data_IF_407392830826
#
_entry.id   IF_407392830826
#
_cell.length_a   1.000
_cell.length_b   1.000
_cell.length_c   1.000
_cell.angle_alpha   90.00
_cell.angle_beta   90.00
_cell.angle_gamma   90.00
#
_symmetry.space_group_name_H-M   'P 1'
#
loop_
_entity.id
_entity.type
_entity.pdbx_description
1 polymer ?
#
# COMPACT_ATOMS: atom_id res chain seq x y z
N UNK A 1 8.72 -37.72 59.76
CA UNK A 1 7.03 -38.92 59.77
C UNK A 1 6.60 -38.38 58.20
N UNK A 2 7.07 -39.49 57.36
CA UNK A 2 7.15 -40.98 57.03
C UNK A 2 5.57 -41.19 56.75
N UNK A 3 5.00 -41.29 56.23
CA UNK A 3 3.94 -42.23 55.82
C UNK A 3 3.50 -42.24 53.98
N UNK A 4 4.00 -43.20 53.45
CA UNK A 4 3.57 -44.16 52.16
C UNK A 4 2.19 -44.86 52.47
N UNK A 5 1.73 -45.52 51.71
CA UNK A 5 1.22 -45.52 50.26
C UNK A 5 -0.18 -46.51 49.84
N UNK A 6 -0.82 -45.97 48.93
CA UNK A 6 -1.96 -46.70 48.20
C UNK A 6 -1.63 -46.60 46.67
N UNK A 7 -1.34 -47.38 46.14
CA UNK A 7 -1.77 -48.44 44.46
C UNK A 7 -3.06 -48.64 44.77
N UNK A 8 -4.14 -48.38 43.92
CA UNK A 8 -4.96 -49.30 43.31
C UNK A 8 -4.76 -49.49 42.00
N UNK A 9 -4.77 -50.64 41.02
CA UNK A 9 -4.62 -51.09 39.96
C UNK A 9 -5.78 -51.28 39.30
N UNK A 10 -6.28 -50.65 39.06
CA UNK A 10 -7.48 -51.47 38.22
C UNK A 10 -7.34 -51.53 36.73
N UNK A 11 -7.44 -53.22 36.82
CA UNK A 11 -7.13 -53.54 35.34
C UNK A 11 -9.13 -53.71 34.49
N UNK A 12 -9.29 -52.58 33.54
CA UNK A 12 -10.27 -52.60 32.77
C UNK A 12 -10.00 -53.32 31.72
N UNK A 13 -10.45 -54.69 31.51
CA UNK A 13 -10.61 -55.00 29.81
C UNK A 13 -11.53 -54.59 29.15
N UNK A 14 -10.92 -53.91 27.70
CA UNK A 14 -12.07 -53.18 27.44
C UNK A 14 -11.94 -53.67 26.28
N UNK A 15 -13.56 -54.43 25.35
CA UNK A 15 -13.90 -54.84 24.15
C UNK A 15 -13.35 -53.61 22.94
N UNK A 16 -12.63 -54.47 22.06
CA UNK A 16 -12.67 -53.87 21.03
C UNK A 16 -13.83 -54.33 20.10
N UNK A 17 -14.68 -53.30 20.07
CA UNK A 17 -15.29 -53.22 18.62
C UNK A 17 -14.95 -52.78 17.88
N UNK A 18 -14.85 -53.43 16.38
CA UNK A 18 -14.59 -52.96 15.21
C UNK A 18 -16.25 -52.70 14.81
N UNK A 19 -15.81 -51.18 15.00
CA UNK A 19 -16.99 -50.23 14.68
C UNK A 19 -16.46 -49.96 12.67
N UNK A 20 -16.90 -50.61 12.17
CA UNK A 20 -16.90 -49.76 10.41
C UNK A 20 -17.21 -48.03 10.52
N UNK A 21 -16.25 -47.55 10.66
CA UNK A 21 -16.61 -46.11 10.39
C UNK A 21 -17.40 -45.87 8.74
N UNK A 22 -18.39 -45.38 9.59
CA UNK A 22 -19.20 -44.95 7.84
C UNK A 22 -18.49 -44.44 7.04
N UNK A 23 -18.16 -44.67 5.79
CA UNK A 23 -17.80 -43.19 4.65
C UNK A 23 -17.94 -42.38 4.90
N UNK A 24 -17.26 -40.66 5.87
CA UNK A 24 -17.88 -39.95 5.98
C UNK A 24 -17.66 -39.31 4.80
N UNK A 25 -18.62 -38.85 4.40
CA UNK A 25 -18.68 -37.97 3.09
C UNK A 25 -17.43 -36.43 3.47
N UNK A 26 -16.63 -36.50 3.08
CA UNK A 26 -15.59 -35.30 3.45
C UNK A 26 -16.59 -34.18 3.02
N UNK A 27 -17.08 -33.35 3.91
CA UNK A 27 -17.24 -32.26 3.83
C UNK A 27 -16.94 -31.39 2.65
N UNK A 28 -17.61 -30.56 1.68
CA UNK A 28 -16.93 -29.61 0.86
C UNK A 28 -15.91 -28.49 1.38
N UNK A 29 -14.53 -28.37 0.99
CA UNK A 29 -13.78 -27.38 1.46
C UNK A 29 -13.60 -26.57 0.84
N UNK A 30 -13.27 -25.72 1.68
CA UNK A 30 -13.35 -24.34 1.81
C UNK A 30 -11.81 -23.53 1.04
N UNK A 31 -11.86 -23.31 0.27
CA UNK A 31 -10.53 -22.53 -0.60
C UNK A 31 -10.60 -20.89 0.11
N UNK A 32 -9.30 -20.53 0.06
CA UNK A 32 -9.00 -19.06 -0.20
C UNK A 32 -7.93 -18.58 -0.73
N UNK A 33 -8.24 -17.38 -1.08
CA UNK A 33 -7.54 -16.53 -2.04
C UNK A 33 -6.90 -15.53 -1.87
N UNK A 34 -5.44 -14.64 -1.60
CA UNK A 34 -5.39 -13.30 -1.00
C UNK A 34 -6.11 -12.12 -1.89
N UNK A 35 -6.66 -11.52 -0.98
CA UNK A 35 -7.62 -10.10 -1.74
C UNK A 35 -6.51 -9.11 -0.57
N UNK A 36 -5.11 -8.43 -1.10
CA UNK A 36 -5.10 -7.68 -0.25
C UNK A 36 -4.86 -5.96 -0.85
N UNK A 37 -5.89 -5.62 -1.53
CA UNK A 37 -5.76 -4.44 -1.74
C UNK A 37 -4.76 -3.02 -1.94
N UNK A 38 -3.89 -2.68 -2.09
CA UNK A 38 -3.20 -1.00 -1.51
C UNK A 38 -3.37 -0.18 -2.64
N UNK A 39 -2.99 0.88 -2.36
CA UNK A 39 -3.15 2.56 -2.92
C UNK A 39 -2.15 3.16 -2.68
N UNK A 40 -1.30 4.01 -3.11
CA UNK A 40 -0.56 5.14 -2.67
C UNK A 40 -1.15 6.56 -3.27
N UNK A 41 -1.58 7.36 -3.12
CA UNK A 41 -1.82 8.46 -3.68
C UNK A 41 -1.16 10.02 -3.27
N UNK A 42 -0.38 10.89 -4.43
CA UNK A 42 0.31 11.82 -3.88
C UNK A 42 -1.08 12.71 -4.24
N UNK A 43 -1.60 13.84 -3.23
CA UNK A 43 -2.74 14.17 -3.07
C UNK A 43 -1.81 15.78 -3.77
N UNK A 44 -0.70 15.92 -3.26
CA UNK A 44 -0.06 17.10 -3.61
C UNK A 44 1.86 16.69 -3.73
N UNK A 45 2.06 17.51 -4.55
CA UNK A 45 3.86 17.29 -4.96
C UNK A 45 4.19 18.23 -4.47
N UNK A 46 5.76 18.68 -4.10
CA UNK A 46 6.07 19.64 -3.47
C UNK A 46 6.55 20.68 -4.90
N UNK A 47 6.28 20.29 -6.04
CA UNK A 47 6.16 21.10 -7.35
C UNK A 47 4.91 21.84 -7.81
N UNK A 48 4.09 21.37 -6.69
CA UNK A 48 2.54 21.39 -7.17
C UNK A 48 2.15 23.02 -6.67
N UNK A 49 3.15 22.73 -4.96
CA UNK A 49 2.39 24.25 -4.27
C UNK A 49 3.56 24.60 -3.86
N UNK A 50 3.91 26.12 -4.05
CA UNK A 50 4.87 27.11 -3.97
C UNK A 50 4.06 28.29 -3.17
N UNK A 51 4.44 28.63 -2.10
CA UNK A 51 3.88 29.91 -1.28
C UNK A 51 5.11 30.85 -1.72
N UNK A 52 5.23 31.85 -2.11
CA UNK A 52 6.17 32.97 -1.83
C UNK A 52 5.71 34.55 -0.88
N UNK A 53 6.01 34.44 -0.17
CA UNK A 53 4.92 35.98 0.83
C UNK A 53 5.21 37.46 0.27
N UNK A 54 6.70 37.04 -0.28
CA UNK A 54 7.82 38.71 -1.41
C UNK A 54 7.84 39.22 0.21
N UNK A 55 8.33 40.57 0.28
CA UNK A 55 9.00 41.04 1.46
C UNK A 55 7.89 42.05 1.82
N UNK A 56 8.04 41.47 3.36
CA UNK A 56 6.64 41.84 4.21
C UNK A 56 7.66 42.27 5.49
N UNK A 57 6.90 43.36 5.87
CA UNK A 57 5.95 44.11 5.60
C UNK A 57 6.88 45.07 4.43
N UNK A 58 5.75 45.20 3.49
CA UNK A 58 6.01 45.98 2.22
C UNK A 58 6.89 48.04 2.98
N UNK A 59 7.75 47.96 2.55
CA UNK A 59 8.88 49.27 2.34
C UNK A 59 9.13 49.45 3.75
N UNK A 60 9.33 48.20 4.63
CA UNK A 60 9.08 48.60 5.51
C UNK A 60 11.20 48.67 5.65
N UNK A 61 12.07 49.36 6.83
CA UNK A 61 13.33 49.61 6.62
C UNK A 61 13.89 47.94 7.17
N UNK A 62 12.89 47.18 7.73
CA UNK A 62 13.33 45.62 7.80
C UNK A 62 11.87 44.76 7.61
N UNK A 63 12.51 43.60 6.27
CA UNK A 63 11.27 43.14 5.71
C UNK A 63 12.26 41.46 5.64
N UNK A 64 11.03 40.74 5.37
CA UNK A 64 11.27 39.25 5.38
C UNK A 64 10.61 38.94 4.67
N UNK A 65 11.00 37.71 3.67
CA UNK A 65 10.36 36.88 2.90
C UNK A 65 10.30 35.84 3.22
N UNK A 66 9.04 34.53 2.96
CA UNK A 66 9.15 33.37 3.12
C UNK A 66 8.83 32.43 1.87
N UNK A 67 9.78 31.82 1.73
CA UNK A 67 8.85 30.55 0.07
C UNK A 67 8.91 29.56 1.08
N UNK A 68 7.52 28.62 0.92
CA UNK A 68 7.28 27.38 1.35
C UNK A 68 6.52 26.45 0.22
N UNK A 69 6.84 25.10 0.01
CA UNK A 69 6.72 24.57 -0.83
C UNK A 69 6.19 23.31 -0.07
N UNK A 70 5.48 22.74 -0.35
CA UNK A 70 4.07 21.15 0.23
C UNK A 70 4.33 20.07 -0.51
N UNK A 71 4.50 18.96 0.37
CA UNK A 71 3.74 17.82 0.01
C UNK A 71 2.45 16.90 0.71
N UNK A 72 1.79 16.43 0.15
CA UNK A 72 0.98 15.27 0.83
C UNK A 72 1.00 14.64 -0.31
N UNK A 73 0.88 12.74 0.68
CA UNK A 73 0.35 11.89 -0.31
C UNK A 73 -0.19 10.79 1.17
N UNK A 74 -1.15 10.27 0.80
CA UNK A 74 -1.77 8.89 1.22
C UNK A 74 -1.42 7.62 0.58
N UNK A 75 -1.37 6.90 1.84
CA UNK A 75 -1.06 5.46 1.70
C UNK A 75 -2.01 4.42 2.44
N UNK A 76 -3.23 3.26 1.48
CA UNK A 76 -3.81 2.32 2.03
C UNK A 76 -3.69 1.54 1.79
N UNK A 77 -3.35 0.04 2.58
CA UNK A 77 -3.18 -1.34 2.54
C UNK A 77 -4.44 -1.91 3.20
N UNK A 78 -5.15 -3.04 2.29
CA UNK A 78 -6.03 -3.83 3.17
C UNK A 78 -6.03 -5.06 2.99
N UNK A 79 -4.78 -5.88 3.85
CA UNK A 79 -4.58 -7.31 3.44
C UNK A 79 -5.68 -8.13 3.89
N UNK A 80 -6.10 -8.93 3.18
CA UNK A 80 -7.12 -10.11 3.94
C UNK A 80 -7.05 -11.45 2.77
N UNK A 81 -8.11 -12.12 2.98
CA UNK A 81 -8.05 -13.04 1.83
C UNK A 81 -9.94 -13.07 1.55
N UNK A 82 -10.05 -13.68 0.29
CA UNK A 82 -11.29 -13.80 -0.32
C UNK A 82 -11.62 -15.63 0.60
N UNK A 83 -13.09 -15.70 0.65
CA UNK A 83 -12.69 -17.42 1.04
C UNK A 83 -14.04 -18.08 0.53
N UNK A 84 -14.28 -18.90 -0.49
CA UNK A 84 -15.47 -19.66 -1.12
C UNK A 84 -15.70 -20.85 -0.43
N UNK A 85 -16.74 -21.26 -0.42
CA UNK A 85 -17.38 -22.55 0.07
C UNK A 85 -17.53 -23.21 -0.89
N UNK A 86 -17.05 -24.11 -1.53
CA UNK A 86 -17.59 -25.29 -1.98
C UNK A 86 -18.84 -26.03 -2.05
N UNK A 87 -19.24 -25.89 -0.56
CA UNK A 87 -20.32 -26.59 -0.12
C UNK A 87 -21.78 -25.91 -0.28
N UNK A 88 -21.47 -24.59 -0.15
CA UNK A 88 -22.73 -23.64 -0.06
C UNK A 88 -22.59 -22.42 -0.75
N UNK A 89 -21.93 -22.62 -1.78
CA UNK A 89 -21.17 -22.13 -2.43
C UNK A 89 -21.42 -20.15 -2.57
N UNK A 90 -20.83 -20.15 -1.31
CA UNK A 90 -20.61 -18.66 -0.68
C UNK A 90 -19.27 -17.98 -0.66
N UNK A 91 -19.13 -17.52 -1.43
CA UNK A 91 -18.13 -15.74 -1.21
C UNK A 91 -18.09 -15.25 0.34
N UNK A 92 -17.36 -15.04 1.17
CA UNK A 92 -17.01 -14.09 1.90
C UNK A 92 -15.81 -13.75 2.11
N UNK A 93 -15.68 -12.40 2.67
CA UNK A 93 -14.07 -11.64 2.74
C UNK A 93 -13.99 -11.10 4.14
N UNK A 94 -12.57 -11.93 4.58
CA UNK A 94 -11.64 -11.86 6.03
C UNK A 94 -10.89 -11.14 6.14
N UNK A 95 -10.91 -9.86 6.39
CA UNK A 95 -9.56 -9.06 6.86
C UNK A 95 -8.53 -9.16 7.88
N UNK A 96 -7.04 -9.55 7.32
CA UNK A 96 -6.17 -9.55 8.61
C UNK A 96 -6.63 -8.82 9.43
N UNK A 97 -6.38 -9.82 10.83
CA UNK A 97 -6.48 -8.83 12.05
C UNK A 97 -5.24 -7.37 12.62
N UNK A 98 -5.60 -6.68 12.83
CA UNK A 98 -4.83 -5.80 12.53
C UNK A 98 -3.30 -4.76 11.54
N UNK A 99 -4.04 -5.46 10.49
CA UNK A 99 -2.83 -5.96 9.14
C UNK A 99 -3.49 -4.27 8.38
N UNK A 100 -4.33 -4.13 8.17
CA UNK A 100 -4.45 -2.44 7.46
C UNK A 100 -3.67 -1.58 7.94
N UNK A 101 -3.75 -0.74 7.22
CA UNK A 101 -3.01 0.54 7.54
C UNK A 101 -3.30 2.05 6.69
N UNK A 102 -3.76 3.01 7.15
CA UNK A 102 -3.96 4.23 6.60
C UNK A 102 -2.96 5.24 7.05
N UNK A 103 -2.07 5.46 5.85
CA UNK A 103 -0.92 6.20 6.62
C UNK A 103 -1.01 7.58 5.56
N UNK A 104 -0.95 8.92 5.98
CA UNK A 104 -1.28 10.48 5.98
C UNK A 104 -0.20 11.04 6.47
N UNK A 105 0.76 11.46 5.00
CA UNK A 105 1.74 12.20 5.38
C UNK A 105 1.85 13.70 4.70
N UNK A 106 2.65 14.50 5.75
CA UNK A 106 2.43 15.48 5.28
C UNK A 106 4.26 16.55 5.13
N UNK A 107 4.71 16.74 4.14
CA UNK A 107 5.91 17.31 3.60
C UNK A 107 5.88 19.09 3.72
N UNK A 108 7.03 19.75 4.43
CA UNK A 108 6.97 21.03 4.41
C UNK A 108 8.47 21.46 3.98
N UNK A 109 8.63 22.03 2.99
CA UNK A 109 9.86 23.11 2.40
C UNK A 109 9.76 24.33 3.10
N UNK A 110 11.09 24.71 4.03
CA UNK A 110 11.01 26.55 4.20
C UNK A 110 12.17 27.15 4.13
N UNK A 111 11.93 28.36 3.42
CA UNK A 111 13.36 29.20 3.00
C UNK A 111 12.97 30.22 3.87
N UNK A 112 13.67 31.34 4.55
CA UNK A 112 13.13 32.75 4.49
C UNK A 112 14.27 33.45 4.58
N UNK A 113 14.23 34.60 3.80
CA UNK A 113 15.15 35.61 3.50
C UNK A 113 14.93 36.99 4.79
N UNK A 114 16.27 37.71 5.04
CA UNK A 114 15.59 39.10 5.86
C UNK A 114 16.28 40.05 4.68
N UNK A 115 15.71 41.20 5.04
CA UNK A 115 15.66 42.54 4.72
C UNK A 115 16.43 43.41 5.09
N UNK A 116 17.32 44.47 5.11
CA UNK A 116 17.50 45.75 5.85
C UNK A 116 17.66 46.78 5.17
N UNK A 117 17.18 47.89 5.13
CA UNK A 117 17.80 49.13 4.94
C UNK A 117 17.31 49.89 5.70
N UNK A 118 18.20 50.60 6.68
CA UNK A 118 18.32 51.21 7.84
C UNK A 118 19.44 53.00 7.70
N UNK A 119 19.25 53.46 7.05
CA UNK A 119 19.85 54.71 7.06
C UNK A 119 21.02 54.19 5.95
N UNK A 120 22.07 54.33 6.42
CA UNK A 120 23.37 53.58 5.10
C UNK A 120 23.73 52.17 5.44
N UNK A 121 22.91 51.62 5.98
CA UNK A 121 23.08 49.94 6.28
C UNK A 121 22.19 49.17 5.14
N UNK A 122 22.94 48.87 4.18
CA UNK A 122 21.81 48.00 3.46
C UNK A 122 22.53 46.60 3.56
N UNK A 123 21.65 45.43 3.85
CA UNK A 123 21.86 44.04 4.17
C UNK A 123 20.43 43.30 3.65
N UNK A 124 21.42 41.63 3.12
CA UNK A 124 20.14 41.14 2.49
C UNK A 124 20.84 39.58 2.69
N UNK A 125 20.12 39.05 3.47
CA UNK A 125 20.58 37.40 3.55
C UNK A 125 19.44 36.87 3.31
N UNK A 126 19.88 34.85 3.16
CA UNK A 126 18.93 34.18 3.28
C UNK A 126 19.26 33.26 4.40
N UNK A 127 18.66 33.55 5.54
CA UNK A 127 18.67 32.79 6.67
C UNK A 127 18.35 31.30 7.12
N UNK A 128 17.38 30.94 6.45
CA UNK A 128 16.99 29.60 6.37
C UNK A 128 16.60 29.08 4.78
N UNK A 129 16.73 27.79 4.70
CA UNK A 129 16.40 27.16 3.64
C UNK A 129 17.75 26.44 2.65
N UNK A 130 17.19 25.04 2.43
CA UNK A 130 15.81 24.60 2.36
C UNK A 130 15.88 24.07 3.88
N UNK A 131 14.30 24.29 4.73
CA UNK A 131 14.70 23.41 5.83
C UNK A 131 13.67 22.34 5.25
N UNK A 132 13.59 21.59 5.80
CA UNK A 132 12.66 20.26 5.59
C UNK A 132 11.88 19.82 7.09
N UNK A 133 10.47 19.79 6.23
CA UNK A 133 9.68 19.11 7.85
C UNK A 133 9.12 18.03 7.71
N UNK A 134 8.75 17.42 7.71
CA UNK A 134 7.51 16.10 7.67
C UNK A 134 6.72 15.61 8.96
N UNK A 135 5.64 15.49 8.73
CA UNK A 135 4.88 13.99 9.76
C UNK A 135 4.09 13.21 8.74
N UNK A 136 4.21 12.05 9.87
CA UNK A 136 3.83 11.22 9.47
C UNK A 136 2.48 10.21 10.41
N UNK A 137 1.20 10.48 10.41
CA UNK A 137 0.67 9.99 10.91
C UNK A 137 -0.64 8.54 10.43
N UNK A 138 -0.58 7.14 10.82
CA UNK A 138 -0.68 6.15 10.60
C UNK A 138 -1.92 5.71 11.42
N UNK A 139 -2.92 5.19 10.98
CA UNK A 139 -3.71 4.44 11.64
C UNK A 139 -3.66 2.70 11.00
N UNK A 140 -3.66 2.19 12.24
CA UNK A 140 -4.06 0.71 12.01
C UNK A 140 -5.50 -0.44 12.27
N UNK A 141 -5.48 -1.25 11.52
CA UNK A 141 -7.27 -1.43 11.57
C UNK A 141 -6.91 -2.96 10.99
N UNK A 142 -8.39 -3.15 11.26
CA UNK A 142 -9.07 -4.86 10.68
C UNK A 142 -9.37 -4.54 9.41
N UNK A 143 -8.72 -5.16 8.06
CA UNK A 143 -9.29 -4.44 7.21
C UNK A 143 -11.25 -5.25 7.07
N UNK A 144 -12.02 -5.27 6.24
CA UNK A 144 -11.85 -3.78 5.33
C UNK A 144 -12.70 -2.50 5.54
N UNK A 145 -13.19 -2.29 6.75
CA UNK A 145 -13.95 -0.94 6.96
C UNK A 145 -14.56 -1.31 6.05
N UNK A 146 -15.63 -2.39 5.71
CA UNK A 146 -17.06 -2.56 5.59
C UNK A 146 -18.16 -2.26 6.38
N UNK A 147 -19.43 -1.97 6.34
CA UNK A 147 -20.37 -2.10 7.43
C UNK A 147 -20.55 -2.98 7.86
N UNK A 148 -20.07 -2.43 9.57
CA UNK A 148 -20.45 -3.62 10.75
C UNK A 148 -19.11 -3.73 11.42
N UNK A 149 -17.92 -3.21 10.69
CA UNK A 149 -16.34 -3.07 11.38
C UNK A 149 -16.98 -1.83 12.41
N UNK A 150 -16.11 -2.24 13.38
CA UNK A 150 -16.41 -1.50 14.90
C UNK A 150 -14.91 -0.14 14.48
N UNK A 151 -14.00 -0.71 13.87
CA UNK A 151 -12.94 0.23 13.62
C UNK A 151 -13.16 0.98 12.47
N UNK A 152 -14.70 0.61 11.65
CA UNK A 152 -15.05 1.88 10.70
C UNK A 152 -15.70 3.42 10.96
N UNK A 153 -15.38 4.58 10.53
CA UNK A 153 -13.83 4.71 9.81
C UNK A 153 -12.35 4.88 10.58
N UNK A 154 -11.38 4.43 9.82
CA UNK A 154 -10.68 4.80 10.41
C UNK A 154 -10.11 5.90 10.31
N UNK A 155 -9.56 6.73 10.85
CA UNK A 155 -9.70 8.29 11.64
C UNK A 155 -8.06 8.18 11.93
N UNK A 156 -7.49 9.63 11.37
CA UNK A 156 -6.52 10.13 11.73
C UNK A 156 -6.74 11.49 11.92
N UNK A 157 -6.55 12.01 13.34
CA UNK A 157 -7.18 13.17 13.92
C UNK A 157 -5.76 13.60 14.79
N UNK A 158 -4.78 14.93 14.30
CA UNK A 158 -3.71 15.29 15.00
C UNK A 158 -3.70 16.55 14.96
N UNK A 159 -3.98 17.57 15.88
CA UNK A 159 -4.30 18.82 16.26
C UNK A 159 -3.23 19.10 17.19
N UNK A 160 -2.27 20.13 16.21
CA UNK A 160 -0.61 20.63 17.54
C UNK A 160 -0.84 22.20 17.86
N UNK A 161 -0.79 22.16 19.34
CA UNK A 161 -0.53 23.90 19.63
C UNK A 161 0.97 24.31 18.75
N UNK A 162 0.96 25.64 19.17
CA UNK A 162 2.19 25.77 18.13
C UNK A 162 3.70 25.43 18.47
N UNK A 163 4.48 24.85 17.85
CA UNK A 163 5.90 24.22 18.25
C UNK A 163 6.26 24.77 17.42
N UNK A 164 7.62 25.50 18.03
CA UNK A 164 9.23 25.78 17.58
C UNK A 164 9.39 24.64 16.15
N UNK A 165 9.61 25.41 15.35
CA UNK A 165 9.92 25.14 14.02
C UNK A 165 11.39 25.11 13.83
N UNK A 166 12.02 26.39 13.93
CA UNK A 166 13.49 26.85 13.46
C UNK A 166 13.40 28.14 14.46
N UNK A 167 14.18 28.50 14.80
CA UNK A 167 14.98 29.59 15.88
C UNK A 167 16.40 29.71 15.15
N UNK A 168 16.57 30.94 14.77
CA UNK A 168 17.59 31.74 13.82
C UNK A 168 18.73 32.68 14.39
N UNK A 169 19.77 32.36 15.12
CA UNK A 169 20.05 33.79 15.47
C UNK A 169 20.69 34.55 14.42
N UNK A 170 20.80 36.23 14.67
CA UNK A 170 20.83 37.16 13.36
C UNK A 170 22.25 37.65 13.92
N UNK A 171 23.17 37.42 13.57
CA UNK A 171 24.98 37.39 13.63
C UNK A 171 25.27 37.78 12.78
N UNK A 172 25.37 38.46 11.78
CA UNK A 172 26.27 39.12 10.43
C UNK A 172 27.55 39.67 11.19
N UNK A 173 28.37 39.72 10.81
CA UNK A 173 29.75 40.15 10.89
C UNK A 173 29.89 41.83 10.80
N UNK A 174 29.15 42.50 11.02
CA UNK A 174 28.39 43.71 10.95
C UNK A 174 28.28 43.85 12.38
N UNK A 175 28.98 44.55 13.45
CA UNK A 175 28.80 45.00 14.44
C UNK A 175 27.62 45.80 15.26
N UNK A 176 26.46 46.25 14.27
CA UNK A 176 25.35 46.72 14.66
C UNK A 176 24.04 46.37 14.41
N UNK A 177 24.01 45.01 14.03
CA UNK A 177 23.29 44.27 13.60
C UNK A 177 22.88 43.23 14.74
N UNK A 178 21.56 42.55 15.04
CA UNK A 178 21.41 41.50 16.10
C UNK A 178 20.26 41.22 16.41
N UNK A 179 20.09 40.07 16.15
CA UNK A 179 18.12 39.48 16.33
C UNK A 179 18.17 38.03 16.68
N UNK A 180 16.66 37.40 16.38
CA UNK A 180 16.06 36.25 16.50
C UNK A 180 15.14 36.18 15.10
N UNK A 181 15.20 35.29 14.26
CA UNK A 181 13.99 34.76 13.81
C UNK A 181 13.38 33.44 14.08
N UNK A 182 12.32 33.45 14.73
CA UNK A 182 11.40 32.26 15.26
C UNK A 182 10.96 32.16 14.27
N UNK A 183 10.31 30.64 14.34
CA UNK A 183 9.29 30.22 13.40
C UNK A 183 8.63 28.78 14.38
N UNK A 184 7.33 29.44 14.20
CA UNK A 184 6.60 28.07 14.55
C UNK A 184 5.55 27.63 13.90
N UNK A 185 5.02 26.39 14.41
CA UNK A 185 4.39 26.00 13.03
C UNK A 185 2.86 24.84 13.80
N UNK A 186 1.89 25.41 12.89
CA UNK A 186 0.96 24.85 14.09
C UNK A 186 0.03 23.79 12.81
N UNK A 187 -0.49 22.57 13.02
CA UNK A 187 -0.78 21.66 12.05
C UNK A 187 -2.54 21.48 12.87
N UNK A 188 -3.50 21.23 12.02
CA UNK A 188 -4.43 20.24 12.21
C UNK A 188 -4.83 19.32 11.16
N UNK A 189 -4.70 18.25 11.10
CA UNK A 189 -4.94 17.32 10.46
C UNK A 189 -6.38 16.40 10.73
N UNK A 190 -7.49 16.13 10.03
CA UNK A 190 -8.63 15.15 10.42
C UNK A 190 -8.59 14.52 8.96
N UNK A 191 -8.48 13.06 8.97
CA UNK A 191 -8.78 12.87 8.08
C UNK A 191 -9.90 11.36 8.49
N UNK A 192 -10.29 10.83 7.65
CA UNK A 192 -11.06 9.60 7.23
C UNK A 192 -11.02 8.49 6.19
N UNK A 193 -10.87 7.51 6.60
CA UNK A 193 -10.79 6.10 5.53
C UNK A 193 -11.64 5.06 5.91
N UNK A 194 -12.60 4.33 5.04
CA UNK A 194 -13.76 3.33 5.10
C UNK A 194 -14.28 2.80 3.78
N UNK A 195 -14.16 1.40 3.66
CA UNK A 195 -14.99 1.57 2.27
C UNK A 195 -16.09 0.80 2.57
N UNK A 196 -16.98 1.17 1.18
CA UNK A 196 -18.01 1.01 1.17
C UNK A 196 -18.81 0.20 0.63
N UNK A 197 -18.07 -1.01 -0.60
CA UNK A 197 -18.10 -2.04 -1.20
C UNK A 197 -16.96 -2.47 -1.33
N UNK A 198 -16.85 -4.33 -1.56
CA UNK A 198 -16.34 -4.95 -2.37
C UNK A 198 -17.20 -5.57 -3.69
N UNK A 199 -16.85 -5.40 -5.21
CA UNK A 199 -17.45 -5.66 -6.24
C UNK A 199 -16.72 -6.68 -6.92
N UNK A 200 -17.18 -8.11 -6.88
CA UNK A 200 -16.81 -9.39 -7.85
C UNK A 200 -17.50 -9.60 -8.55
N UNK A 201 -17.31 -9.85 -9.78
CA UNK A 201 -17.97 -10.66 -11.03
C UNK A 201 -17.66 -11.39 -11.22
N UNK A 202 -18.65 -12.18 -11.58
CA UNK A 202 -19.18 -13.43 -11.81
C UNK A 202 -18.47 -14.31 -12.35
N UNK A 203 -18.26 -15.93 -13.00
CA UNK A 203 -18.33 -16.19 -14.33
C UNK A 203 -19.31 -15.77 -15.16
N UNK A 204 -20.66 -15.27 -14.99
CA UNK A 204 -21.69 -15.27 -15.69
C UNK A 204 -21.23 -13.74 -16.06
N UNK A 205 -20.10 -12.82 -15.46
CA UNK A 205 -20.55 -11.46 -15.88
C UNK A 205 -21.51 -10.62 -14.94
N UNK A 206 -22.06 -11.52 -14.18
CA UNK A 206 -22.97 -10.49 -13.45
C UNK A 206 -21.80 -9.99 -12.05
N UNK A 207 -22.23 -8.42 -11.29
CA UNK A 207 -21.39 -7.71 -10.52
C UNK A 207 -21.92 -7.91 -8.75
N UNK A 208 -21.75 -8.84 -7.94
CA UNK A 208 -21.99 -9.28 -6.60
C UNK A 208 -21.24 -8.08 -5.62
N UNK A 209 -21.87 -7.36 -4.89
CA UNK A 209 -21.52 -6.15 -4.04
C UNK A 209 -21.64 -6.99 -2.38
N UNK A 210 -20.74 -6.68 -1.82
CA UNK A 210 -20.51 -7.30 -0.40
C UNK A 210 -20.40 -5.72 0.33
N UNK A 211 -21.13 -5.66 1.38
CA UNK A 211 -21.52 -4.18 1.87
C UNK A 211 -21.27 -4.17 3.55
N UNK A 212 -20.92 -5.39 3.94
CA UNK A 212 -21.17 -5.93 5.48
C UNK A 212 -20.11 -6.75 5.69
N UNK A 213 -19.49 -6.55 6.77
CA UNK A 213 -17.81 -7.65 7.18
C UNK A 213 -18.68 -8.43 7.45
N UNK A 214 -17.89 -9.38 7.22
CA UNK A 214 -17.87 -10.79 7.04
C UNK A 214 -19.47 -11.57 6.09
N UNK A 215 -20.09 -10.78 5.50
CA UNK A 215 -21.36 -11.17 4.73
C UNK A 215 -20.81 -11.90 3.52
N UNK A 216 -21.34 -13.17 3.70
CA UNK A 216 -21.76 -14.08 2.52
C UNK A 216 -22.55 -14.16 1.72
N UNK A 217 -22.13 -14.26 0.35
CA UNK A 217 -22.66 -14.11 -0.64
C UNK A 217 -22.80 -15.13 -1.62
N UNK A 218 -23.82 -15.54 -2.71
CA UNK A 218 -23.72 -17.06 -3.47
C UNK A 218 -23.17 -16.57 -4.55
N UNK A 219 -22.24 -17.23 -5.14
CA UNK A 219 -21.61 -17.31 -6.66
C UNK A 219 -21.26 -18.67 -6.99
N UNK A 220 -22.32 -18.21 -8.32
CA UNK A 220 -22.21 -19.43 -8.93
C UNK A 220 -20.91 -20.23 -9.69
N UNK A 221 -20.13 -20.84 -9.43
CA UNK A 221 -18.72 -21.12 -9.88
C UNK A 221 -19.08 -21.22 -11.49
N UNK A 222 -20.14 -22.15 -11.99
CA UNK A 222 -20.10 -22.24 -13.67
C UNK A 222 -20.08 -23.37 -13.89
N UNK A 223 -20.14 -24.02 -14.90
CA UNK A 223 -19.79 -25.38 -15.41
C UNK A 223 -18.07 -25.47 -16.15
N UNK A 224 -17.43 -26.35 -15.62
CA UNK A 224 -16.32 -26.64 -16.19
C UNK A 224 -15.43 -27.37 -15.11
N UNK A 225 -14.10 -28.06 -15.83
CA UNK A 225 -13.17 -28.51 -14.76
C UNK A 225 -11.96 -27.32 -14.17
N UNK A 226 -12.39 -26.01 -14.80
CA UNK A 226 -11.26 -24.99 -14.67
C UNK A 226 -11.58 -24.43 -13.29
N UNK A 227 -10.18 -23.95 -12.40
CA UNK A 227 -10.39 -22.88 -11.45
C UNK A 227 -11.65 -21.90 -11.44
N UNK A 228 -12.46 -21.52 -10.23
CA UNK A 228 -12.92 -20.23 -10.09
C UNK A 228 -11.98 -19.18 -10.00
N UNK A 229 -12.00 -18.06 -11.26
CA UNK A 229 -11.37 -17.13 -11.37
C UNK A 229 -12.61 -15.63 -11.06
N UNK A 230 -12.19 -15.09 -10.28
CA UNK A 230 -13.39 -14.17 -9.81
C UNK A 230 -12.22 -12.64 -9.87
N UNK A 231 -13.02 -11.45 -10.38
CA UNK A 231 -12.07 -10.13 -10.38
C UNK A 231 -12.97 -9.79 -9.54
N UNK A 232 -12.13 -9.22 -8.38
CA UNK A 232 -12.72 -8.42 -7.44
C UNK A 232 -11.89 -6.85 -7.18
N UNK A 233 -12.55 -5.87 -6.68
CA UNK A 233 -12.51 -4.40 -6.82
C UNK A 233 -13.10 -3.95 -5.83
N UNK A 234 -12.31 -3.37 -4.81
CA UNK A 234 -12.49 -2.90 -3.21
C UNK A 234 -12.68 -1.22 -3.89
N UNK A 235 -14.19 -0.81 -3.07
CA UNK A 235 -14.35 1.08 -3.62
C UNK A 235 -14.51 1.25 -1.98
N UNK A 236 -13.82 2.33 -1.75
CA UNK A 236 -13.60 3.05 -0.48
C UNK A 236 -14.07 4.46 -0.16
N UNK A 237 -14.14 5.18 0.58
CA UNK A 237 -13.89 6.55 0.52
C UNK A 237 -13.00 7.51 1.57
N UNK A 238 -12.33 8.37 1.06
CA UNK A 238 -11.18 9.16 1.71
C UNK A 238 -11.62 10.46 1.77
N UNK A 239 -11.72 10.78 2.98
CA UNK A 239 -11.73 12.21 3.40
C UNK A 239 -10.55 12.83 4.07
N UNK A 240 -10.36 14.12 3.79
CA UNK A 240 -9.05 14.71 4.45
C UNK A 240 -9.34 16.13 4.24
N UNK A 241 -9.39 16.89 5.48
CA UNK A 241 -8.85 18.35 5.75
C UNK A 241 -7.99 18.78 6.30
N UNK A 242 -7.02 18.72 6.03
CA UNK A 242 -5.31 19.05 6.33
C UNK A 242 -5.27 20.81 6.54
N UNK A 243 -5.12 21.27 7.60
CA UNK A 243 -4.90 22.64 7.83
C UNK A 243 -3.24 22.78 8.72
N UNK A 244 -2.09 23.41 7.80
CA UNK A 244 -1.14 24.34 8.14
C UNK A 244 -1.15 25.72 8.31
N UNK A 245 -0.19 26.20 9.48
CA UNK A 245 -0.20 27.69 9.68
C UNK A 245 1.81 27.55 9.98
N UNK A 246 2.21 28.39 9.54
CA UNK A 246 3.53 29.18 9.38
C UNK A 246 3.29 30.14 10.28
N UNK A 247 4.01 30.57 10.91
CA UNK A 247 3.87 32.09 12.54
C UNK A 247 5.23 32.40 12.24
N UNK A 248 6.28 32.66 11.73
CA UNK A 248 7.31 33.68 11.60
C UNK A 248 7.29 35.19 12.17
N UNK A 249 8.04 35.35 13.31
CA UNK A 249 8.16 36.00 14.23
C UNK A 249 9.87 36.44 14.41
N UNK A 250 9.98 37.71 13.55
CA UNK A 250 11.39 38.36 13.74
C UNK A 250 11.66 39.64 14.71
N UNK A 251 12.63 39.50 15.39
CA UNK A 251 12.77 40.74 16.27
C UNK A 251 14.58 40.74 15.79
N UNK A 252 14.78 42.33 15.74
CA UNK A 252 16.30 42.36 15.17
C UNK A 252 16.77 43.81 15.70
N UNK A 253 17.53 44.52 16.19
CA UNK A 253 18.06 45.62 16.52
C UNK A 253 19.09 46.15 15.54
N UNK A 254 18.89 47.04 14.94
CA UNK A 254 20.01 48.06 13.86
C UNK A 254 20.07 49.41 14.10
N UNK A 255 21.60 49.68 13.96
CA UNK A 255 22.09 50.70 14.64
C UNK A 255 20.83 50.90 16.10
N UNK A 256 21.40 50.64 17.38
CA UNK A 256 20.52 50.76 18.77
C UNK A 256 19.10 50.66 18.00
N UNK A 257 18.31 50.78 16.97
CA UNK A 257 16.47 50.47 17.04
C UNK A 257 16.11 49.20 16.74
N UNK A 258 14.99 49.13 17.58
CA UNK A 258 14.61 48.09 17.97
C UNK A 258 13.15 47.17 16.55
N UNK A 259 13.43 46.46 16.27
CA UNK A 259 12.24 46.63 15.23
C UNK A 259 11.87 44.87 14.83
N UNK A 260 10.52 45.04 15.05
CA UNK A 260 9.60 43.63 15.52
C UNK A 260 8.60 43.74 14.53
N UNK A 261 8.64 42.65 13.81
CA UNK A 261 7.98 41.96 12.48
C UNK A 261 7.13 41.23 13.78
N UNK A 262 6.24 41.23 13.91
CA UNK A 262 4.81 40.53 14.58
C UNK A 262 4.69 38.99 13.80
N UNK A 263 4.39 38.17 14.47
CA UNK A 263 4.20 36.71 14.22
C UNK A 263 3.33 36.58 12.87
N UNK A 264 2.96 36.38 11.93
CA UNK A 264 1.94 36.78 10.99
C UNK A 264 1.79 35.08 10.68
N UNK A 265 0.21 35.24 10.55
CA UNK A 265 -0.13 33.86 10.09
C UNK A 265 -0.05 33.36 8.85
N UNK A 266 0.43 32.70 8.55
CA UNK A 266 0.68 32.07 6.84
C UNK A 266 0.15 30.35 6.71
N UNK A 267 -0.91 30.99 6.05
CA UNK A 267 -2.26 29.52 5.85
C UNK A 267 -0.97 28.76 4.59
N UNK A 268 -0.57 27.59 4.63
CA UNK A 268 -0.41 26.46 4.11
C UNK A 268 -1.66 25.92 3.38
N UNK A 269 -2.33 25.92 1.86
CA UNK A 269 -3.51 25.29 1.69
C UNK A 269 -3.14 24.26 0.77
N UNK A 270 -3.21 22.81 1.61
CA UNK A 270 -3.36 21.73 1.71
C UNK A 270 -4.66 21.36 0.67
N UNK A 271 -4.77 20.27 -0.24
CA UNK A 271 -5.78 19.73 -0.56
C UNK A 271 -6.96 19.31 0.29
N UNK A 272 -8.17 19.64 0.08
CA UNK A 272 -9.64 19.12 0.58
C UNK A 272 -9.78 17.86 -0.21
N UNK A 273 -9.81 16.42 0.36
CA UNK A 273 -10.47 15.36 0.06
C UNK A 273 -11.65 15.19 0.18
N UNK A 274 -12.55 14.38 -0.37
CA UNK A 274 -14.23 13.68 -0.13
C UNK A 274 -14.71 12.80 -1.22
N UNK A 275 -13.47 12.13 -1.62
CA UNK A 275 -13.65 11.02 -3.24
C UNK A 275 -14.07 9.32 -2.56
N UNK A 276 -14.70 8.93 -4.00
CA UNK A 276 -14.35 7.39 -3.52
C UNK A 276 -13.16 7.22 -4.45
N UNK A 277 -12.94 6.53 -3.80
CA UNK A 277 -11.53 5.80 -4.52
C UNK A 277 -11.62 4.26 -4.73
N UNK A 278 -11.53 3.84 -5.86
CA UNK A 278 -11.53 2.45 -6.72
C UNK A 278 -9.96 2.25 -6.94
N UNK A 279 -9.89 0.73 -5.77
CA UNK A 279 -8.47 0.00 -6.08
C UNK A 279 -8.02 -0.76 -7.16
N UNK A 280 -7.23 -1.26 -7.77
CA UNK A 280 -6.99 -2.02 -8.65
C UNK A 280 -7.54 -3.08 -8.15
N UNK A 281 -8.22 -3.96 -9.50
CA UNK A 281 -8.64 -5.09 -9.64
C UNK A 281 -8.39 -5.99 -9.89
N UNK A 282 -8.22 -6.80 -8.14
CA UNK A 282 -7.53 -8.39 -7.85
C UNK A 282 -8.00 -9.61 -8.73
N UNK A 283 -7.32 -10.44 -8.97
CA UNK A 283 -8.12 -11.59 -9.02
C UNK A 283 -7.78 -12.80 -8.49
N UNK A 284 -9.31 -13.31 -7.73
CA UNK A 284 -9.03 -14.43 -6.93
C UNK A 284 -9.43 -15.75 -8.00
N UNK A 285 -7.97 -16.84 -7.41
CA UNK A 285 -8.70 -17.92 -7.87
C UNK A 285 -8.80 -18.96 -6.98
N UNK A 286 -9.98 -19.63 -7.20
CA UNK A 286 -9.82 -21.07 -6.16
C UNK A 286 -9.74 -22.45 -7.22
N UNK A 287 -8.89 -22.99 -6.96
CA UNK A 287 -8.93 -24.74 -7.43
C UNK A 287 -10.21 -25.21 -7.23
N UNK A 288 -10.54 -25.80 -7.88
CA UNK A 288 -12.07 -26.17 -8.66
C UNK A 288 -12.11 -27.70 -7.83
N UNK A 289 -13.14 -27.64 -6.63
CA UNK A 289 -13.21 -28.98 -6.30
C UNK A 289 -14.49 -29.95 -6.71
N UNK A 290 -13.63 -31.04 -7.10
CA UNK A 290 -14.15 -32.04 -7.32
C UNK A 290 -14.54 -33.13 -6.39
N UNK A 291 -16.32 -33.48 -6.41
CA UNK A 291 -16.39 -34.30 -5.17
C UNK A 291 -16.07 -36.04 -5.58
N UNK A 292 -15.60 -36.33 -4.72
CA UNK A 292 -14.73 -37.45 -4.49
C UNK A 292 -16.02 -38.82 -5.35
N UNK A 293 -15.61 -39.04 -6.45
CA UNK A 293 -16.22 -40.17 -7.71
C UNK A 293 -16.41 -41.47 -6.49
N UNK A 294 -17.09 -41.48 -5.85
CA UNK A 294 -17.77 -42.53 -4.98
C UNK A 294 -17.60 -43.99 -5.71
N UNK A 295 -16.28 -44.42 -6.34
CA UNK A 295 -15.94 -45.90 -6.83
C UNK A 295 -17.00 -46.70 -6.12
N UNK A 296 -18.64 -46.91 -6.05
CA UNK A 296 -19.15 -48.19 -5.70
C UNK A 296 -18.64 -49.37 -6.47
N UNK A 297 -17.77 -50.18 -5.94
CA UNK A 297 -16.54 -51.22 -6.08
C UNK A 297 -17.92 -52.33 -6.34
N UNK A 298 -18.18 -52.16 -7.71
CA UNK A 298 -19.22 -53.31 -8.15
C UNK A 298 -18.08 -54.45 -8.82
N UNK A 299 -18.23 -54.90 -7.70
CA UNK A 299 -17.78 -56.57 -7.80
C UNK A 299 -18.80 -56.94 -8.63
N UNK A 300 -18.33 -57.64 -9.95
CA UNK A 300 -18.95 -57.82 -11.19
C UNK A 300 -17.52 -58.82 -11.82
N UNK A 301 -17.93 -59.70 -10.83
CA UNK A 301 -17.43 -61.08 -11.55
C UNK A 301 -15.95 -61.59 -11.46
N UNK A 302 -15.43 -62.59 -12.13
CA UNK A 302 -16.02 -64.37 -12.20
C UNK A 302 -14.92 -65.10 -12.05
N UNK A 303 -14.88 -65.80 -11.50
CA UNK A 303 -14.03 -67.07 -11.04
C UNK A 303 -14.51 -68.22 -11.80
N UNK A 304 -13.46 -68.15 -12.83
CA UNK A 304 -14.00 -69.94 -13.75
C UNK A 304 -13.37 -69.95 -14.82
N UNK A 305 -12.03 -70.00 -15.07
CA UNK A 305 -11.20 -70.13 -15.72
C UNK A 305 -11.34 -71.25 -17.11
N UNK A 306 -10.87 -71.28 -18.63
CA UNK A 306 -10.17 -72.54 -19.19
C UNK A 306 -9.49 -71.88 -19.74
N UNK A 307 -8.07 -72.68 -19.97
CA UNK A 307 -6.86 -72.51 -20.90
C UNK A 307 -7.04 -72.80 -22.23
N UNK A 308 -6.21 -72.48 -23.48
CA UNK A 308 -5.93 -72.88 -24.29
C UNK A 308 -4.63 -72.13 -25.05
N UNK A 309 -3.32 -72.60 -25.21
CA UNK A 309 -2.45 -72.36 -25.63
C UNK A 309 -3.03 -72.57 -27.50
N UNK A 310 -2.53 -71.16 -28.14
CA UNK A 310 -1.25 -71.94 -29.71
C UNK A 310 -0.45 -70.18 -30.20
N UNK A 311 0.39 -71.09 -30.09
CA UNK A 311 1.40 -70.06 -31.21
C UNK A 311 1.55 -70.03 -32.36
N UNK A 312 1.52 -68.74 -32.92
CA UNK A 312 1.95 -68.54 -34.48
C UNK A 312 2.72 -68.03 -34.43
N UNK A 313 4.21 -68.31 -34.75
CA UNK A 313 5.12 -67.41 -36.04
C UNK A 313 5.11 -66.66 -36.76
N UNK A 314 5.68 -65.63 -37.32
CA UNK A 314 6.22 -64.96 -38.78
C UNK A 314 5.22 -63.76 -39.50
N UNK A 315 5.90 -62.80 -39.88
CA UNK A 315 7.06 -62.81 -40.40
C UNK A 315 6.80 -61.38 -41.60
N UNK A 316 8.42 -60.92 -41.84
CA UNK A 316 8.54 -59.68 -42.86
C UNK A 316 7.80 -59.02 -43.39
N UNK A 317 8.44 -57.99 -43.89
CA UNK A 317 8.19 -56.35 -44.56
C UNK A 317 7.93 -55.13 -44.12
N UNK A 318 8.79 -54.89 -44.13
CA UNK A 318 9.90 -53.43 -45.31
C UNK A 318 9.20 -52.05 -45.74
N UNK A 319 9.91 -51.29 -45.30
CA UNK A 319 9.72 -49.94 -46.04
C UNK A 319 8.71 -49.73 -47.12
N UNK A 320 8.24 -48.34 -47.00
CA UNK A 320 9.04 -47.06 -47.65
C UNK A 320 8.58 -45.65 -47.39
N UNK A 321 9.40 -44.47 -47.58
CA UNK A 321 8.99 -42.95 -47.89
C UNK A 321 8.46 -42.38 -47.13
N UNK A 322 9.05 -40.87 -46.57
CA UNK A 322 9.72 -39.87 -47.57
C UNK A 322 8.51 -39.59 -48.03
N UNK A 323 8.61 -38.01 -47.82
CA UNK A 323 8.72 -36.77 -48.38
C UNK A 323 8.01 -35.25 -47.46
N UNK A 324 8.42 -34.91 -47.04
CA UNK A 324 8.98 -33.50 -47.91
C UNK A 324 8.77 -32.37 -47.85
N UNK A 325 9.41 -31.33 -46.87
CA UNK A 325 8.74 -29.92 -46.90
C UNK A 325 9.44 -28.63 -46.27
N UNK A 326 11.27 -28.77 -46.77
CA UNK A 326 11.73 -27.53 -46.87
C UNK A 326 11.43 -26.55 -47.55
N UNK A 327 11.25 -25.53 -46.47
CA UNK A 327 11.31 -23.78 -46.95
C UNK A 327 12.64 -23.52 -46.09
N UNK A 328 13.57 -22.96 -46.62
CA UNK A 328 14.67 -22.23 -46.40
C UNK A 328 14.94 -21.01 -47.51
N UNK A 329 14.74 -19.86 -47.60
CA UNK A 329 15.43 -19.23 -48.83
C UNK A 329 15.34 -17.87 -48.19
N UNK A 330 16.46 -17.34 -47.56
CA UNK A 330 17.40 -16.16 -47.84
C UNK A 330 16.51 -14.94 -48.23
N UNK A 331 16.64 -14.00 -47.61
CA UNK A 331 18.71 -13.68 -47.22
C UNK A 331 18.26 -12.21 -48.08
N UNK A 332 18.66 -10.91 -46.49
CA UNK A 332 19.11 -9.63 -47.36
C UNK A 332 20.13 -8.86 -46.16
N UNK A 333 21.28 -9.52 -46.29
CA UNK A 333 22.55 -8.98 -45.75
C UNK A 333 23.26 -7.52 -46.45
N UNK A 334 22.84 -6.43 -45.98
CA UNK A 334 23.64 -5.37 -46.19
C UNK A 334 24.42 -4.62 -45.50
N UNK A 335 25.63 -5.22 -45.28
CA UNK A 335 26.66 -4.88 -44.47
C UNK A 335 27.20 -3.41 -45.36
N UNK A 336 27.63 -2.56 -44.80
CA UNK A 336 28.84 -1.16 -45.06
C UNK A 336 29.46 -1.02 -43.62
N UNK A 337 30.77 -1.12 -43.64
CA UNK A 337 31.88 -0.95 -42.67
C UNK A 337 32.30 0.54 -42.09
N UNK A 338 32.00 0.67 -40.70
CA UNK A 338 33.28 1.46 -40.08
C UNK A 338 33.28 2.83 -40.59
N UNK A 339 33.16 3.51 -39.36
CA UNK A 339 34.40 4.58 -38.78
C UNK A 339 33.92 4.97 -37.44
N UNK A 340 35.19 4.55 -36.78
CA UNK A 340 35.45 5.71 -34.93
C UNK A 340 35.26 7.40 -35.18
N UNK A 341 34.52 8.15 -33.97
CA UNK A 341 34.52 8.64 -33.69
C UNK A 341 33.46 9.15 -32.70
N UNK A 342 33.82 9.80 -31.41
CA UNK A 342 33.27 11.37 -30.88
C UNK A 342 31.91 10.99 -30.40
N UNK A 343 32.04 11.10 -28.73
CA UNK A 343 31.22 11.71 -27.72
C UNK A 343 29.66 12.59 -27.43
N UNK A 344 29.51 12.19 -26.37
CA UNK A 344 27.95 12.70 -26.33
C UNK A 344 26.90 12.10 -25.82
N UNK A 345 26.32 11.91 -24.46
CA UNK A 345 25.15 12.90 -24.10
C UNK A 345 23.46 11.30 -23.96
N UNK A 346 23.24 11.22 -23.30
CA UNK A 346 22.12 11.28 -22.97
C UNK A 346 21.83 9.61 -22.45
N UNK A 347 20.93 9.63 -21.64
CA UNK A 347 20.83 8.09 -20.59
C UNK A 347 20.42 8.01 -19.28
N UNK A 348 19.72 9.13 -18.50
CA UNK A 348 19.08 9.27 -17.06
C UNK A 348 18.56 7.93 -16.94
N UNK A 349 19.20 6.97 -15.84
CA UNK A 349 18.76 5.81 -15.14
C UNK A 349 19.59 5.09 -13.77
N UNK A 350 18.47 5.48 -12.52
CA UNK A 350 19.23 5.11 -10.95
C UNK A 350 19.54 5.94 -10.58
N UNK A 351 18.56 6.58 -9.60
CA UNK A 351 19.02 7.26 -8.08
C UNK A 351 17.23 7.40 -7.62
N UNK A 352 17.15 6.54 -6.83
CA UNK A 352 16.04 6.92 -6.06
C UNK A 352 15.68 5.48 -4.36
N UNK A 353 17.33 5.73 -4.27
CA UNK A 353 17.09 4.44 -3.08
C UNK A 353 18.08 4.96 -2.29
N UNK A 354 18.51 6.43 -2.11
CA UNK A 354 20.02 6.42 -1.57
C UNK A 354 19.82 7.60 -0.15
N UNK A 355 18.36 7.88 0.45
CA UNK A 355 18.38 9.12 1.42
C UNK A 355 18.05 8.48 3.46
N UNK A 356 17.66 7.41 3.20
CA UNK A 356 17.38 7.07 4.51
C UNK A 356 18.10 6.38 5.37
N UNK A 357 19.59 6.05 5.30
CA UNK A 357 20.68 5.22 5.73
C UNK A 357 21.60 6.94 6.73
N UNK A 358 21.07 7.96 6.63
CA UNK A 358 22.56 8.51 6.96
C UNK A 358 21.95 9.68 7.88
N UNK A 359 21.17 8.99 9.29
CA UNK A 359 21.41 9.75 10.18
C UNK A 359 21.16 8.92 12.01
N UNK A 360 21.97 8.09 11.84
CA UNK A 360 22.00 7.56 13.18
C UNK A 360 23.66 7.10 13.03
N UNK A 361 24.45 8.49 13.60
CA UNK A 361 25.17 8.13 14.67
C UNK A 361 25.97 9.42 14.80
N UNK A 362 25.33 10.03 16.26
CA UNK A 362 26.18 11.08 17.07
C UNK A 362 25.11 10.97 18.47
N UNK A 363 25.20 10.12 19.27
CA UNK A 363 25.49 9.89 20.40
C UNK A 363 25.90 9.30 21.43
#
# INVERSE_FOLDING_TARGET
>A
MTFRPALFASLLTLPILLLSSPAQAEDPPQDSADFSPFMELLLLGFDDFALDTGWIPANSPVQMRFYASASNSVTMSLPGQAIYDWGSEELHFVGTPMAGSFDYQVGLELFAGVKVDVNLIQWESDLLGPYDWLIDEEAVFTPYLLEGNPERPAAISETSDAFPLASVPLIPDIVVLSGNLDIDLFVDIQADFQCERIEVQTPGGELVDFTNEGEAQLIDPGEGPDDLVLPATAYCRLRTAPTLIVNPHLVMEVAFQEFDIAGIDIPIDLPVVDDELQFDTIELSFPRWEAPTGDTGGETGTDGGSETDTDTAGDSGDEVGLSGGEIADDGCNCSSASADTGRDLGGTTLALLGLLAWRRRRD
#
